data_IF_928806506195
#
_entry.id   IF_928806506195
#
_cell.length_a   1.000
_cell.length_b   1.000
_cell.length_c   1.000
_cell.angle_alpha   90.00
_cell.angle_beta   90.00
_cell.angle_gamma   90.00
#
_symmetry.space_group_name_H-M   'P 1'
#
loop_
_entity.id
_entity.type
_entity.pdbx_description
1 polymer ?
#
# COMPACT_ATOMS: atom_id res chain seq x y z
N UNK A 1 0.08 -6.53 -17.50
CA UNK A 1 0.01 -6.72 -15.95
C UNK A 1 0.63 -5.55 -15.25
N UNK A 2 -0.04 -4.72 -15.12
CA UNK A 2 -0.03 -3.66 -14.28
C UNK A 2 -0.13 -3.60 -12.48
N UNK A 3 0.54 -2.41 -11.79
CA UNK A 3 0.60 -2.41 -10.67
C UNK A 3 -0.77 -1.58 -10.10
N UNK A 4 -1.74 -1.67 -9.93
CA UNK A 4 -2.72 -0.85 -10.16
C UNK A 4 -4.19 -2.02 -9.33
N UNK A 5 -5.19 -0.91 -8.85
CA UNK A 5 -6.20 -1.48 -8.38
C UNK A 5 -6.85 -2.38 -9.80
N UNK A 6 -6.98 -1.71 -10.78
CA UNK A 6 -7.40 -2.66 -11.97
C UNK A 6 -6.78 -3.72 -12.40
N UNK A 7 -5.39 -4.05 -12.47
CA UNK A 7 -4.22 -4.62 -13.17
C UNK A 7 -4.30 -5.84 -12.01
N UNK A 8 -4.65 -5.62 -10.43
CA UNK A 8 -4.55 -7.36 -10.00
C UNK A 8 -5.58 -8.11 -9.85
N UNK A 9 -6.25 -7.28 -10.54
CA UNK A 9 -8.28 -8.09 -10.61
C UNK A 9 -7.85 -9.11 -11.48
N UNK A 10 -6.77 -9.43 -12.17
CA UNK A 10 -6.38 -10.99 -12.89
C UNK A 10 -5.57 -11.71 -12.37
N UNK A 11 -6.08 -12.13 -11.30
CA UNK A 11 -5.13 -13.02 -10.71
C UNK A 11 -4.64 -14.09 -11.23
N UNK A 12 -5.10 -14.78 -12.24
CA UNK A 12 -4.11 -15.85 -12.93
C UNK A 12 -2.72 -15.33 -13.57
N UNK A 13 -2.83 -13.94 -13.94
CA UNK A 13 -1.62 -13.45 -14.36
C UNK A 13 -0.43 -13.07 -13.38
N UNK A 14 -0.96 -12.79 -12.23
CA UNK A 14 -0.36 -12.42 -10.88
C UNK A 14 0.75 -13.56 -10.47
N UNK A 15 -0.27 -14.87 -10.28
CA UNK A 15 -0.58 -16.29 -10.50
C UNK A 15 0.48 -16.78 -10.61
N UNK A 16 0.47 -16.92 -11.68
CA UNK A 16 1.62 -17.37 -13.30
C UNK A 16 3.14 -16.51 -12.65
N UNK A 17 3.27 -15.48 -12.37
CA UNK A 17 4.09 -14.66 -12.50
C UNK A 17 4.76 -15.04 -10.91
N UNK A 18 4.05 -15.81 -10.04
CA UNK A 18 4.85 -16.37 -8.87
C UNK A 18 4.96 -15.09 -7.49
N UNK A 19 4.13 -14.06 -7.84
CA UNK A 19 3.39 -12.92 -6.91
C UNK A 19 2.31 -12.90 -6.43
N UNK A 20 2.39 -12.83 -5.04
CA UNK A 20 1.27 -13.69 -3.84
C UNK A 20 0.35 -11.48 -4.16
N UNK A 21 -1.12 -12.26 -4.09
CA UNK A 21 -1.93 -10.58 -4.23
C UNK A 21 -2.31 -10.88 -2.72
N UNK A 22 -3.26 -9.38 -2.17
CA UNK A 22 -3.87 -9.32 -0.97
C UNK A 22 -4.95 -10.21 -0.94
N UNK A 23 -5.11 -11.22 0.07
CA UNK A 23 -6.24 -11.60 0.47
C UNK A 23 -7.41 -11.21 1.07
N UNK A 24 -7.45 -10.19 1.11
CA UNK A 24 -8.32 -9.17 1.83
C UNK A 24 -8.59 -7.98 0.34
N UNK A 25 -10.10 -7.31 0.76
CA UNK A 25 -10.59 -6.39 0.27
C UNK A 25 -9.63 -4.94 0.16
N UNK A 26 -9.10 -4.65 -0.81
CA UNK A 26 -8.28 -2.97 -0.82
C UNK A 26 -9.03 -2.94 -1.66
N UNK A 27 -9.74 -2.42 -1.82
CA UNK A 27 -10.48 -1.49 -2.36
C UNK A 27 -11.16 -0.66 -1.16
N UNK A 28 -12.16 -2.12 -0.11
CA UNK A 28 -12.59 -1.99 1.12
C UNK A 28 -12.24 -1.51 1.90
N UNK A 29 -10.88 -2.23 2.52
CA UNK A 29 -10.31 -1.60 3.90
C UNK A 29 -9.57 -0.01 3.18
N UNK A 30 -9.46 0.19 2.33
CA UNK A 30 -8.78 2.10 1.69
C UNK A 30 -10.19 2.56 1.92
N UNK A 31 -10.98 2.57 1.34
CA UNK A 31 -12.62 3.26 1.51
C UNK A 31 -13.01 3.56 3.05
N UNK A 32 -12.37 2.37 3.80
CA UNK A 32 -13.13 2.59 5.47
C UNK A 32 -11.84 3.69 6.15
N UNK A 33 -10.68 3.40 5.55
CA UNK A 33 -9.89 4.61 6.26
C UNK A 33 -10.08 5.62 5.86
N UNK A 34 -10.71 6.38 4.42
CA UNK A 34 -10.75 7.33 3.85
C UNK A 34 -12.12 7.63 4.76
N UNK A 35 -12.63 6.87 5.07
CA UNK A 35 -13.83 7.57 5.80
C UNK A 35 -13.83 7.72 7.51
N UNK A 36 -12.88 7.43 7.95
CA UNK A 36 -12.23 7.12 9.38
C UNK A 36 -11.16 6.78 9.48
N UNK A 37 -10.26 7.67 9.35
CA UNK A 37 -8.82 7.37 9.31
C UNK A 37 -8.57 6.89 10.80
N UNK A 38 -7.54 5.52 10.94
CA UNK A 38 -7.30 5.33 12.79
C UNK A 38 -5.74 4.82 12.55
N UNK A 39 -5.12 4.99 11.84
CA UNK A 39 -3.56 4.46 11.20
C UNK A 39 -3.77 5.82 10.59
N UNK A 40 -2.48 6.71 10.77
CA UNK A 40 -2.13 7.72 10.46
C UNK A 40 -0.63 7.67 10.32
N UNK A 41 0.70 8.05 9.67
CA UNK A 41 1.49 7.51 9.16
C UNK A 41 2.47 8.97 8.60
N UNK A 42 3.12 9.19 9.54
CA UNK A 42 3.98 10.61 8.75
C UNK A 42 5.35 9.95 8.35
N UNK A 43 5.96 10.26 7.46
CA UNK A 43 6.98 9.98 6.45
C UNK A 43 6.88 8.39 5.51
N UNK A 44 6.70 8.43 4.45
CA UNK A 44 6.17 7.55 3.77
C UNK A 44 7.77 6.96 2.60
N UNK A 45 8.42 7.03 2.81
CA UNK A 45 9.95 6.21 2.26
C UNK A 45 9.83 4.89 2.26
N UNK A 46 10.54 4.59 1.79
CA UNK A 46 10.66 3.01 1.25
C UNK A 46 10.44 1.79 2.42
N UNK A 47 11.31 2.44 3.18
CA UNK A 47 11.20 1.66 4.56
C UNK A 47 9.77 1.38 5.25
N UNK A 48 9.28 2.67 5.39
CA UNK A 48 8.16 2.47 5.62
C UNK A 48 6.62 1.85 4.69
N UNK A 49 7.04 2.24 3.71
CA UNK A 49 6.11 1.48 2.68
C UNK A 49 6.36 0.27 2.23
N UNK A 50 7.57 -0.48 2.63
CA UNK A 50 7.53 -1.83 2.63
C UNK A 50 7.48 -2.71 3.91
N UNK A 51 8.27 -1.96 4.83
CA UNK A 51 8.35 -2.97 6.06
C UNK A 51 7.28 -2.62 6.98
N UNK A 52 6.59 -1.32 7.25
CA UNK A 52 5.42 -0.98 8.00
C UNK A 52 3.90 -1.22 7.41
N UNK A 53 4.06 -1.12 5.99
CA UNK A 53 3.50 -1.69 5.04
C UNK A 53 3.39 -3.77 5.54
N UNK A 54 4.43 -4.00 4.85
CA UNK A 54 4.33 -5.14 4.55
C UNK A 54 3.20 -5.72 6.66
N UNK A 55 4.11 -5.19 7.59
CA UNK A 55 3.25 -5.17 8.53
C UNK A 55 1.78 -5.30 9.10
N UNK A 56 1.21 -4.03 8.69
CA UNK A 56 0.17 -3.62 8.26
C UNK A 56 -0.48 -4.58 7.58
N UNK A 57 -0.45 -5.05 6.11
CA UNK A 57 -0.82 -6.18 5.64
C UNK A 57 -0.98 -7.42 5.83
N UNK A 58 -0.44 -7.79 7.09
CA UNK A 58 -0.12 -9.57 7.41
C UNK A 58 -1.01 -8.92 8.67
N UNK A 59 -1.76 -7.70 9.02
CA UNK A 59 -2.45 -8.39 10.14
C UNK A 59 -4.10 -7.30 9.51
N UNK A 60 -3.73 -7.09 7.50
CA UNK A 60 -5.25 -7.27 7.47
C UNK A 60 -5.88 -8.24 7.38
N UNK A 61 -4.47 -9.07 6.37
CA UNK A 61 -4.50 -10.74 6.15
C UNK A 61 -5.74 -11.59 7.07
N UNK A 62 -5.21 -11.30 8.43
CA UNK A 62 -5.39 -11.90 9.74
C UNK A 62 -6.64 -12.00 10.23
N UNK A 63 -7.56 -9.97 9.98
CA UNK A 63 -8.46 -9.68 10.26
C UNK A 63 -8.43 -8.56 11.77
N UNK A 64 -7.22 -8.47 11.87
CA UNK A 64 -6.74 -8.28 13.35
C UNK A 64 -7.14 -6.71 12.52
N UNK A 65 -6.44 -5.50 11.49
CA UNK A 65 -7.22 -4.31 11.33
C UNK A 65 -7.88 -4.54 10.23
N UNK A 66 -9.25 -3.53 10.44
CA UNK A 66 -10.11 -3.85 9.35
C UNK A 66 -10.13 -2.36 8.07
N UNK A 67 -9.04 -1.43 8.36
CA UNK A 67 -8.99 -0.83 7.39
C UNK A 67 -7.76 -0.50 7.26
N UNK A 68 -6.91 -0.07 6.34
CA UNK A 68 -5.47 0.13 5.68
C UNK A 68 -5.03 1.77 6.34
N UNK A 69 -3.84 2.15 6.18
CA UNK A 69 -2.58 3.04 6.73
C UNK A 69 -2.91 4.22 5.50
N UNK A 70 -3.56 5.66 6.57
CA UNK A 70 -3.44 7.38 5.62
C UNK A 70 -1.88 7.17 5.96
N UNK A 71 -1.43 7.53 4.59
CA UNK A 71 -0.04 8.17 4.72
C UNK A 71 0.31 9.43 4.60
N UNK A 72 0.88 10.36 5.25
CA UNK A 72 1.15 11.72 4.97
C UNK A 72 3.30 11.94 4.88
N UNK A 73 3.02 12.63 3.70
CA UNK A 73 4.47 12.87 3.19
C UNK A 73 4.90 14.49 3.35
N UNK A 74 5.81 14.54 4.03
CA UNK A 74 6.01 15.31 5.23
C UNK A 74 7.39 16.71 4.25
N UNK A 75 8.15 15.65 3.58
CA UNK A 75 9.39 16.33 2.98
C UNK A 75 9.65 16.09 1.78
N UNK A 76 9.56 15.12 1.39
CA UNK A 76 9.87 14.67 -0.59
C UNK A 76 8.06 14.37 -1.05
N UNK A 77 7.78 15.72 -1.57
CA UNK A 77 6.22 15.56 -2.30
C UNK A 77 6.05 14.49 -3.42
N UNK A 78 7.69 14.25 -4.14
CA UNK A 78 7.86 13.62 -5.44
C UNK A 78 7.05 12.00 -5.23
N UNK A 79 7.58 12.23 -3.76
CA UNK A 79 7.11 10.31 -3.67
C UNK A 79 5.92 10.01 -3.61
N UNK A 80 4.83 10.64 -3.28
CA UNK A 80 3.13 10.91 -3.55
C UNK A 80 2.96 10.37 -5.14
N UNK A 81 3.41 11.54 -5.91
CA UNK A 81 2.88 12.03 -7.26
C UNK A 81 3.70 10.43 -8.19
N UNK A 82 5.13 10.12 -7.89
CA UNK A 82 6.05 8.99 -8.61
C UNK A 82 5.82 7.24 -8.16
N UNK A 83 5.40 7.67 -7.08
CA UNK A 83 5.02 5.90 -6.12
C UNK A 83 4.28 5.55 -6.00
N UNK A 84 3.31 6.57 -4.99
CA UNK A 84 1.89 6.04 -5.00
C UNK A 84 0.91 6.03 -5.48
N UNK A 85 0.36 7.28 -6.52
CA UNK A 85 -0.38 7.93 -6.98
C UNK A 85 -0.31 7.03 -8.14
N UNK A 86 0.51 6.81 -9.14
CA UNK A 86 0.13 6.23 -10.35
C UNK A 86 -0.03 4.39 -10.04
N UNK A 87 0.41 3.76 -8.75
CA UNK A 87 -0.33 2.33 -8.64
C UNK A 87 -1.04 2.42 -7.59
N UNK A 88 -2.06 3.06 -7.28
CA UNK A 88 -2.74 2.99 -6.47
C UNK A 88 -2.93 2.85 -5.02
N UNK A 89 -1.31 3.37 -4.51
CA UNK A 89 -1.40 2.67 -3.59
C UNK A 89 -0.55 1.82 -3.42
N UNK A 90 -0.71 1.16 -4.39
CA UNK A 90 -0.19 -0.60 -4.00
C UNK A 90 1.14 -0.59 -4.30
N UNK A 91 1.90 -1.52 -3.19
CA UNK A 91 3.66 -1.66 -2.96
C UNK A 91 3.84 -3.02 -3.22
N UNK A 92 5.01 -3.43 -3.88
CA UNK A 92 5.67 -4.84 -4.24
C UNK A 92 6.59 -4.97 -3.23
N UNK A 93 6.27 -6.26 -2.42
CA UNK A 93 7.48 -6.80 -1.61
C UNK A 93 8.42 -7.67 -1.62
N UNK A 94 9.35 -7.43 -1.96
CA UNK A 94 10.43 -8.76 -2.51
C UNK A 94 11.28 -9.16 -1.48
N UNK A 95 11.25 -10.62 -0.77
CA UNK A 95 11.52 -10.76 0.41
C UNK A 95 12.77 -12.20 0.03
N UNK A 96 14.33 -11.67 0.24
CA UNK A 96 15.61 -12.63 -0.29
C UNK A 96 15.36 -13.00 1.24
N UNK A 97 15.34 -14.48 0.91
CA UNK A 97 15.51 -15.76 1.84
C UNK A 97 17.05 -16.08 1.82
N UNK A 98 17.81 -16.33 2.87
CA UNK A 98 19.32 -16.78 2.84
C UNK A 98 20.06 -17.82 2.01
N UNK A 99 18.62 -18.86 1.85
CA UNK A 99 19.20 -19.91 0.62
C UNK A 99 18.86 -19.36 -0.80
N UNK A 100 18.83 -18.10 -0.98
CA UNK A 100 18.64 -17.17 -2.33
C UNK A 100 17.59 -17.62 -3.08
N UNK A 101 16.21 -17.99 -2.34
CA UNK A 101 15.33 -17.47 -2.74
C UNK A 101 14.57 -16.47 -2.64
N UNK A 102 13.39 -16.07 -3.68
CA UNK A 102 12.91 -14.69 -3.18
C UNK A 102 11.12 -15.29 -3.59
N UNK A 103 10.98 -14.33 -2.25
CA UNK A 103 8.93 -13.96 -2.21
C UNK A 103 8.47 -12.46 -2.53
N UNK A 104 7.42 -12.90 -3.78
CA UNK A 104 7.24 -11.61 -3.96
C UNK A 104 5.54 -11.26 -3.76
N UNK A 105 5.31 -10.17 -3.08
CA UNK A 105 4.07 -10.02 -2.74
C UNK A 105 3.64 -8.32 -2.74
N UNK A 106 2.26 -8.32 -3.39
CA UNK A 106 1.65 -7.31 -3.27
C UNK A 106 0.89 -6.25 -1.89
N UNK A 107 1.36 -5.48 -1.66
CA UNK A 107 0.79 -4.92 -0.77
C UNK A 107 -0.47 -3.98 -0.68
N UNK A 108 -1.33 -3.93 -0.30
CA UNK A 108 -2.26 -3.21 -0.18
C UNK A 108 -2.56 -2.66 1.28
N UNK A 109 -1.67 -2.10 1.94
CA UNK A 109 -1.76 -2.01 3.36
C UNK A 109 -1.93 -0.22 3.31
N UNK A 110 -1.61 0.40 2.25
CA UNK A 110 -2.01 1.67 2.23
C UNK A 110 -2.89 2.46 1.47
N UNK A 111 -3.88 3.33 2.62
CA UNK A 111 -5.39 4.00 1.76
C UNK A 111 -5.24 4.96 0.71
N UNK A 112 -4.31 5.65 0.88
CA UNK A 112 -3.49 7.51 0.46
C UNK A 112 -2.79 7.75 1.53
N UNK A 113 -2.21 8.91 -0.19
CA UNK A 113 -1.05 8.93 0.24
C UNK A 113 -1.41 10.60 0.21
N UNK A 114 -0.99 11.94 1.16
CA UNK A 114 -1.38 12.89 0.58
C UNK A 114 0.25 13.71 1.17
N UNK A 115 0.13 15.12 0.77
CA UNK A 115 1.18 16.01 1.27
C UNK A 115 0.65 17.26 2.17
N UNK A 116 1.64 16.99 3.36
CA UNK A 116 1.54 17.65 4.21
C UNK A 116 1.98 19.33 3.96
N UNK A 117 1.13 19.62 2.90
CA UNK A 117 1.15 21.26 2.36
C UNK A 117 -0.12 21.52 2.63
N UNK A 118 -0.26 23.20 2.54
CA UNK A 118 -1.85 23.67 2.67
C UNK A 118 -2.39 23.99 1.31
N UNK A 119 -2.00 23.55 0.22
CA UNK A 119 -2.07 23.71 -1.18
C UNK A 119 -2.73 22.51 -1.55
N UNK A 120 -2.37 21.50 -0.80
CA UNK A 120 -3.07 19.97 -1.13
C UNK A 120 -4.85 19.76 -0.78
N UNK A 121 -5.57 19.84 -1.46
CA UNK A 121 -6.89 19.42 -1.62
C UNK A 121 -6.84 18.11 -0.13
N UNK A 122 -6.24 17.31 -0.34
CA UNK A 122 -6.60 16.05 0.36
C UNK A 122 -6.00 16.56 1.71
N UNK A 123 -4.99 17.26 1.97
CA UNK A 123 -4.89 17.44 3.32
C UNK A 123 -5.38 18.01 4.05
N UNK A 124 -6.53 18.80 3.72
CA UNK A 124 -7.61 19.83 4.44
C UNK A 124 -9.28 19.27 4.25
N UNK A 125 -9.49 18.37 3.62
CA UNK A 125 -10.95 18.01 3.27
C UNK A 125 -11.23 16.54 4.06
#
# INVERSE_FOLDING_TARGET
MKLTLEGIKDCELWNKAGITLPGYDVEKVSEKAKEEPKWVHFGIGNIFRIFIGGIADGLLEEGVLDRAITCVETFDYDVVDKIYDPYDNLGLSVILHGDGTREYKVLGSLAEAVKAQSADPKQWN
#
